data_IF_902364919034
#
_entry.id   IF_902364919034
#
_cell.length_a   1.000
_cell.length_b   1.000
_cell.length_c   1.000
_cell.angle_alpha   90.00
_cell.angle_beta   90.00
_cell.angle_gamma   90.00
#
_symmetry.space_group_name_H-M   'P 1'
#
loop_
_entity.id
_entity.type
_entity.pdbx_description
1 polymer ?
#
# COMPACT_ATOMS: atom_id res chain seq x y z
N UNK A 1 2.60 -13.19 10.78
CA UNK A 1 1.63 -12.94 10.08
C UNK A 1 1.43 -12.44 8.94
N UNK A 2 1.96 -10.60 8.34
CA UNK A 2 1.45 -10.26 7.63
C UNK A 2 1.95 -11.26 6.16
N UNK A 3 2.85 -11.60 5.90
CA UNK A 3 3.48 -12.80 4.86
C UNK A 3 2.43 -13.24 4.47
N UNK A 4 1.80 -14.27 5.66
CA UNK A 4 0.47 -15.40 5.85
C UNK A 4 -0.95 -14.75 4.87
N UNK A 5 -1.10 -13.72 5.23
CA UNK A 5 -1.87 -12.61 4.58
C UNK A 5 -1.85 -12.42 2.96
N UNK A 6 -0.95 -12.22 2.67
CA UNK A 6 -0.88 -11.63 1.35
C UNK A 6 -0.79 -12.43 0.69
N UNK A 7 -0.15 -13.99 0.97
CA UNK A 7 0.05 -15.30 0.54
C UNK A 7 -1.32 -15.72 0.18
N UNK A 8 -2.30 -15.91 1.13
CA UNK A 8 -3.91 -16.59 1.08
C UNK A 8 -4.55 -15.25 0.42
N UNK A 9 -4.32 -13.67 0.41
CA UNK A 9 -5.05 -12.58 -0.36
C UNK A 9 -4.50 -12.91 -1.91
N UNK A 10 -3.35 -12.91 -2.06
CA UNK A 10 -3.14 -13.24 -3.62
C UNK A 10 -3.72 -14.48 -4.69
N UNK A 11 -3.40 -15.38 -3.37
CA UNK A 11 -3.72 -16.79 -4.05
C UNK A 11 -5.70 -17.11 -4.33
N UNK A 12 -6.20 -16.12 -3.83
CA UNK A 12 -7.63 -16.19 -3.61
C UNK A 12 -8.53 -15.17 -4.84
N UNK A 13 -7.14 -14.17 -5.24
CA UNK A 13 -7.60 -13.31 -6.47
C UNK A 13 -8.07 -14.47 -7.83
N UNK A 14 -9.27 -13.76 -8.25
CA UNK A 14 -9.35 -14.14 -9.85
C UNK A 14 -8.56 -13.31 -10.53
N UNK A 15 -8.43 -14.30 -12.14
CA UNK A 15 -6.92 -13.97 -13.05
C UNK A 15 -7.13 -12.56 -13.35
N UNK A 16 -6.36 -11.38 -12.92
CA UNK A 16 -6.47 -9.96 -13.28
C UNK A 16 -7.18 -9.47 -11.95
N UNK A 17 -6.79 -10.06 -10.70
CA UNK A 17 -7.10 -9.42 -9.48
C UNK A 17 -6.02 -8.42 -8.99
N UNK A 18 -6.57 -7.49 -8.34
CA UNK A 18 -5.40 -6.55 -7.67
C UNK A 18 -5.04 -6.48 -6.47
N UNK A 19 -4.19 -6.77 -5.70
CA UNK A 19 -3.89 -6.69 -4.66
C UNK A 19 -2.99 -5.70 -4.19
N UNK A 20 -3.38 -4.90 -3.21
CA UNK A 20 -2.79 -3.76 -2.85
C UNK A 20 -2.49 -3.12 -1.49
N UNK A 21 -1.32 -3.07 -0.96
CA UNK A 21 -1.05 -2.96 0.20
C UNK A 21 -0.79 -1.51 0.92
N UNK A 22 -1.24 -1.14 2.11
CA UNK A 22 -1.01 0.41 2.48
C UNK A 22 0.09 -0.04 3.97
N UNK A 23 0.89 0.73 3.65
CA UNK A 23 2.14 0.78 5.04
C UNK A 23 2.34 2.06 5.18
N UNK A 24 2.34 1.84 6.72
CA UNK A 24 2.81 3.81 6.71
C UNK A 24 3.87 2.87 8.17
N UNK A 25 4.13 1.66 8.62
CA UNK A 25 5.46 1.42 9.48
C UNK A 25 6.25 0.94 8.56
N UNK A 26 7.81 0.70 8.67
CA UNK A 26 8.76 0.53 8.02
C UNK A 26 9.27 -1.08 7.46
N UNK A 27 8.73 -1.85 8.33
CA UNK A 27 9.10 -3.05 8.72
C UNK A 27 8.00 -3.21 7.82
N UNK A 28 6.59 -3.09 7.85
CA UNK A 28 5.56 -3.84 7.22
C UNK A 28 5.54 -3.52 5.48
N UNK A 29 6.01 -2.61 5.50
CA UNK A 29 6.56 -2.09 3.87
C UNK A 29 7.83 -3.26 3.20
N UNK A 30 8.43 -2.98 4.11
CA UNK A 30 9.82 -3.79 3.92
C UNK A 30 9.32 -5.59 3.34
N UNK A 31 8.48 -6.11 4.52
CA UNK A 31 8.04 -7.17 4.21
C UNK A 31 7.23 -7.61 3.03
N UNK A 32 6.05 -6.44 3.01
CA UNK A 32 5.07 -6.38 1.87
C UNK A 32 5.54 -6.11 0.32
N UNK A 33 6.96 -5.36 0.47
CA UNK A 33 7.93 -5.05 -0.51
C UNK A 33 8.68 -6.79 -1.42
N UNK A 34 9.17 -7.35 0.01
CA UNK A 34 10.31 -8.32 -0.52
C UNK A 34 9.20 -9.64 -1.04
N UNK A 35 8.26 -9.84 -0.50
CA UNK A 35 7.02 -10.87 -0.59
C UNK A 35 6.37 -10.47 -2.39
N UNK A 36 6.15 -9.62 -2.54
CA UNK A 36 5.42 -9.17 -3.63
C UNK A 36 6.41 -9.75 -4.70
N UNK A 37 7.90 -8.85 -5.01
CA UNK A 37 9.27 -8.48 -5.13
C UNK A 37 9.42 -10.68 -5.76
N UNK A 38 9.38 -11.22 -4.65
CA UNK A 38 9.13 -12.72 -4.95
C UNK A 38 8.74 -13.24 -5.91
N UNK A 39 6.85 -12.79 -6.06
CA UNK A 39 6.32 -13.20 -6.89
C UNK A 39 6.14 -12.95 -7.95
N UNK A 40 7.09 -12.40 -8.78
CA UNK A 40 7.45 -12.53 -10.39
C UNK A 40 6.73 -10.70 -10.90
N UNK A 41 5.47 -11.12 -10.12
CA UNK A 41 4.54 -10.30 -10.92
C UNK A 41 4.99 -8.60 -11.23
N UNK A 42 4.09 -7.75 -12.16
CA UNK A 42 4.74 -6.35 -12.19
C UNK A 42 3.98 -5.52 -10.89
N UNK A 43 5.61 -5.13 -9.89
CA UNK A 43 4.97 -4.30 -8.78
C UNK A 43 4.84 -2.86 -8.98
N UNK A 44 3.78 -2.56 -8.58
CA UNK A 44 3.89 -1.21 -8.63
C UNK A 44 3.76 -0.43 -6.80
N UNK A 45 4.61 0.84 -7.06
CA UNK A 45 4.47 1.58 -5.64
C UNK A 45 4.69 3.00 -5.78
N UNK A 46 3.38 3.72 -4.75
CA UNK A 46 3.19 5.10 -4.79
C UNK A 46 3.35 5.65 -3.12
N UNK A 47 3.71 6.75 -3.26
CA UNK A 47 3.93 7.55 -1.58
C UNK A 47 2.72 8.11 -1.85
N UNK A 48 1.91 8.70 -0.98
CA UNK A 48 1.25 9.60 -0.43
C UNK A 48 0.82 10.72 0.25
N UNK A 49 1.57 11.59 0.03
CA UNK A 49 1.58 12.57 1.48
C UNK A 49 -0.05 13.64 1.04
N UNK A 50 -0.66 13.87 2.73
CA UNK A 50 -1.59 14.37 2.06
C UNK A 50 -1.79 15.34 3.24
N UNK A 51 -2.76 16.79 3.28
CA UNK A 51 -2.86 17.93 4.19
C UNK A 51 -3.93 18.37 4.38
N UNK A 52 -4.26 18.18 5.45
CA UNK A 52 -5.91 18.69 5.68
C UNK A 52 -6.08 20.07 5.78
N UNK A 53 -6.77 20.72 5.52
CA UNK A 53 -6.72 22.45 6.00
C UNK A 53 -8.31 22.42 7.21
N UNK A 54 -7.76 22.81 8.25
CA UNK A 54 -8.27 22.62 9.66
C UNK A 54 -8.11 24.21 9.79
N UNK A 55 -9.60 24.91 10.91
CA UNK A 55 -8.95 25.90 11.33
C UNK A 55 -8.52 25.81 12.27
N UNK A 56 -7.46 27.31 12.07
CA UNK A 56 -6.83 28.19 13.74
C UNK A 56 -6.88 29.24 13.59
N UNK A 57 -7.96 29.87 14.78
CA UNK A 57 -8.85 30.98 15.45
C UNK A 57 -8.92 31.67 13.95
N UNK A 58 -8.64 32.63 13.66
CA UNK A 58 -8.90 33.28 12.33
C UNK A 58 -8.83 32.86 10.98
N UNK A 59 -7.83 31.57 11.36
CA UNK A 59 -6.87 31.11 9.89
C UNK A 59 -7.49 30.07 9.74
N UNK A 60 -6.80 29.29 8.59
CA UNK A 60 -6.61 28.04 8.61
C UNK A 60 -5.06 27.34 8.46
N UNK A 61 -4.83 26.18 8.77
CA UNK A 61 -3.56 25.34 9.02
C UNK A 61 -4.10 24.27 8.02
N UNK A 62 -2.43 24.35 7.48
CA UNK A 62 -2.71 23.03 6.66
C UNK A 62 -2.18 21.91 7.84
N UNK A 63 -2.78 20.75 7.94
CA UNK A 63 -2.71 19.53 9.35
C UNK A 63 -2.43 18.77 8.23
N UNK A 64 -0.56 18.26 8.30
CA UNK A 64 -0.02 16.85 7.43
C UNK A 64 -0.36 15.91 8.45
N UNK A 65 -0.97 14.89 7.42
CA UNK A 65 -1.12 13.60 7.38
C UNK A 65 0.37 13.11 7.18
N UNK A 66 0.45 11.44 8.30
CA UNK A 66 1.03 10.83 8.05
C UNK A 66 1.66 10.36 6.38
N UNK A 67 2.85 10.20 5.92
CA UNK A 67 2.68 9.71 4.54
C UNK A 67 2.48 7.73 4.20
N UNK A 68 1.64 7.68 3.48
CA UNK A 68 1.51 6.02 3.52
C UNK A 68 2.13 5.22 2.22
N UNK A 69 2.44 4.51 2.02
CA UNK A 69 3.26 3.66 1.13
C UNK A 69 1.76 2.96 -0.05
N UNK A 70 1.65 3.03 -0.91
CA UNK A 70 0.93 1.32 -1.41
C UNK A 70 1.55 1.22 -2.08
N UNK A 71 1.54 -0.25 -2.22
CA UNK A 71 2.14 -1.15 -3.24
C UNK A 71 0.97 -2.31 -3.72
N UNK A 72 1.53 -2.10 -5.07
CA UNK A 72 0.38 -3.40 -5.73
C UNK A 72 1.16 -4.04 -6.82
N UNK A 73 0.59 -5.11 -7.11
CA UNK A 73 0.63 -6.40 -8.00
C UNK A 73 -0.56 -6.41 -8.31
N UNK A 74 -0.90 -7.17 -10.03
CA UNK A 74 -2.19 -7.64 -10.85
C UNK A 74 -1.68 -8.98 -10.91
N UNK A 75 -2.43 -9.77 -10.10
CA UNK A 75 -2.49 -11.19 -10.31
C UNK A 75 -2.74 -11.64 -12.10
N UNK A 76 -1.75 -12.77 -12.18
CA UNK A 76 -1.92 -13.37 -13.47
C UNK A 76 -3.38 -13.09 -14.52
N UNK A 77 -3.36 -12.80 -15.70
CA UNK A 77 -4.34 -12.96 -16.51
C UNK A 77 -4.60 -14.00 -17.22
N UNK A 78 -5.51 -14.85 -17.56
CA UNK A 78 -5.58 -16.61 -17.94
C UNK A 78 -5.10 -15.78 -19.99
#
# INVERSE_FOLDING_TARGET
ELEGILRVSLEALRPGGRLVVAAIILENLLTAYGFLKETGLPLEGFQVQAGRVVPLGPYRRLEAQNPITLLAVTKEGA
#
